data_IF_521124151994
#
_entry.id   IF_521124151994
#
_cell.length_a   1.000
_cell.length_b   1.000
_cell.length_c   1.000
_cell.angle_alpha   90.00
_cell.angle_beta   90.00
_cell.angle_gamma   90.00
#
_symmetry.space_group_name_H-M   'P 1'
#
loop_
_entity.id
_entity.type
_entity.pdbx_description
1 polymer ?
#
# COMPACT_ATOMS: atom_id res chain seq x y z
N UNK A 1 9.95 -52.92 3.32
CA UNK A 1 9.14 -53.68 1.94
C UNK A 1 7.80 -52.71 2.19
N UNK A 2 7.57 -51.49 1.89
CA UNK A 2 6.80 -50.90 1.50
C UNK A 2 6.84 -49.85 0.68
N UNK A 3 6.52 -50.20 -0.48
CA UNK A 3 6.74 -49.23 -1.67
C UNK A 3 5.94 -47.64 -1.55
N UNK A 4 6.81 -46.71 -2.12
CA UNK A 4 6.33 -45.39 -2.73
C UNK A 4 5.52 -45.48 -3.53
N UNK A 5 4.98 -44.52 -3.82
CA UNK A 5 4.51 -43.70 -5.19
C UNK A 5 4.36 -42.27 -4.89
N UNK A 6 4.62 -41.79 -6.18
CA UNK A 6 5.23 -40.48 -6.35
C UNK A 6 4.13 -39.99 -7.65
N UNK A 7 3.35 -38.72 -7.53
CA UNK A 7 2.62 -38.48 -8.52
C UNK A 7 2.66 -36.53 -8.26
N UNK A 8 3.69 -36.16 -9.04
CA UNK A 8 3.61 -34.43 -9.73
C UNK A 8 2.74 -34.37 -10.81
N UNK A 9 1.92 -33.24 -10.25
CA UNK A 9 1.36 -32.67 -11.37
C UNK A 9 1.78 -31.21 -11.87
N UNK A 10 2.38 -31.03 -12.77
CA UNK A 10 2.66 -29.65 -13.69
C UNK A 10 1.32 -29.21 -14.58
N UNK A 11 0.73 -28.23 -14.28
CA UNK A 11 -0.15 -27.47 -15.05
C UNK A 11 0.12 -26.85 -15.98
N UNK A 12 -0.49 -27.24 -17.32
CA UNK A 12 0.08 -26.22 -18.95
C UNK A 12 -0.81 -25.72 -19.18
N UNK A 13 -0.96 -24.26 -19.32
CA UNK A 13 -1.77 -23.02 -19.82
C UNK A 13 -2.41 -23.62 -21.38
N UNK A 14 -3.78 -23.35 -21.46
CA UNK A 14 -4.09 -23.55 -22.60
C UNK A 14 -5.59 -22.18 -22.85
N UNK A 15 -4.56 -21.56 -24.07
CA UNK A 15 -5.26 -20.17 -24.64
C UNK A 15 -6.35 -20.58 -25.78
N UNK A 16 -7.50 -20.32 -25.07
CA UNK A 16 -8.92 -20.07 -26.21
C UNK A 16 -8.48 -18.86 -27.00
N UNK A 17 -8.59 -19.61 -28.51
CA UNK A 17 -8.81 -18.84 -29.14
C UNK A 17 -10.00 -18.13 -29.71
N UNK A 18 -10.09 -16.68 -29.73
CA UNK A 18 -11.96 -16.29 -30.10
C UNK A 18 -11.83 -15.77 -31.67
N UNK A 19 -12.53 -16.34 -32.71
CA UNK A 19 -11.93 -15.96 -34.08
C UNK A 19 -12.91 -14.35 -34.77
N UNK A 20 -12.64 -13.89 -35.62
CA UNK A 20 -13.20 -12.89 -35.99
C UNK A 20 -14.46 -12.63 -36.52
N UNK A 21 -15.09 -11.94 -35.73
CA UNK A 21 -16.60 -10.89 -36.28
C UNK A 21 -16.50 -10.08 -37.61
N UNK A 22 -17.29 -10.64 -38.36
CA UNK A 22 -17.66 -9.38 -39.48
C UNK A 22 -18.37 -8.92 -39.61
N UNK A 23 -18.46 -7.72 -39.54
CA UNK A 23 -19.50 -6.76 -40.16
C UNK A 23 -20.79 -6.10 -40.06
N UNK A 24 -20.37 -4.68 -39.57
CA UNK A 24 -21.62 -4.10 -40.92
C UNK A 24 -21.20 -2.84 -40.78
N UNK A 25 -21.54 -2.19 -42.21
CA UNK A 25 -20.55 -0.68 -42.02
C UNK A 25 -22.19 0.32 -42.21
N UNK A 26 -21.61 1.32 -41.72
CA UNK A 26 -21.83 2.67 -41.94
C UNK A 26 -22.85 3.73 -42.34
N UNK A 27 -23.83 4.78 -41.36
CA UNK A 27 -23.60 6.37 -42.33
C UNK A 27 -24.56 6.82 -40.91
N UNK A 28 -24.27 7.96 -40.86
CA UNK A 28 -24.88 8.83 -39.71
C UNK A 28 -24.09 9.84 -39.36
N UNK A 29 -23.86 11.50 -40.18
CA UNK A 29 -23.40 12.51 -39.88
C UNK A 29 -24.06 13.12 -39.11
N UNK A 30 -23.55 14.11 -38.01
CA UNK A 30 -23.82 15.05 -37.10
C UNK A 30 -23.91 14.98 -35.62
N UNK A 31 -22.65 15.55 -34.85
CA UNK A 31 -22.71 15.67 -33.42
C UNK A 31 -21.28 16.58 -33.55
N UNK A 32 -21.80 17.65 -32.78
CA UNK A 32 -20.37 18.75 -32.44
C UNK A 32 -20.02 17.74 -31.28
N UNK A 33 -18.25 17.90 -31.45
CA UNK A 33 -17.59 17.57 -30.47
C UNK A 33 -17.45 18.84 -29.56
N UNK A 34 -17.89 17.89 -27.82
CA UNK A 34 -17.92 18.41 -26.97
C UNK A 34 -16.67 18.04 -26.15
N UNK A 35 -15.46 18.77 -26.20
CA UNK A 35 -14.47 18.55 -25.18
C UNK A 35 -14.51 18.59 -23.93
N UNK A 36 -14.23 17.41 -23.48
CA UNK A 36 -14.41 17.64 -21.67
C UNK A 36 -12.65 17.62 -21.32
N UNK A 37 -12.83 19.08 -21.03
CA UNK A 37 -11.61 19.61 -20.33
C UNK A 37 -12.04 20.00 -18.88
N UNK A 38 -11.42 19.34 -18.20
CA UNK A 38 -11.55 19.30 -16.56
C UNK A 38 -10.36 20.76 -16.14
N UNK A 39 -10.83 21.96 -16.26
CA UNK A 39 -9.88 22.52 -15.10
C UNK A 39 -11.14 24.11 -15.00
N UNK A 40 -11.15 24.17 -13.74
CA UNK A 40 -10.58 25.76 -12.83
C UNK A 40 -12.00 26.60 -12.97
N UNK A 41 -13.13 26.74 -11.82
CA UNK A 41 -13.44 27.71 -11.25
C UNK A 41 -13.40 28.81 -11.84
N UNK A 42 -14.73 29.59 -11.60
CA UNK A 42 -15.14 30.53 -12.60
C UNK A 42 -16.82 30.41 -12.09
N UNK A 43 -17.06 31.43 -11.04
CA UNK A 43 -18.09 31.50 -10.13
C UNK A 43 -18.68 32.88 -11.57
N UNK A 44 -19.32 33.00 -12.50
CA UNK A 44 -20.56 33.78 -13.02
C UNK A 44 -21.90 33.76 -12.90
N UNK A 45 -22.89 34.21 -11.96
CA UNK A 45 -23.39 34.97 -11.75
C UNK A 45 -24.27 35.17 -13.15
N UNK A 46 -25.33 34.90 -13.50
CA UNK A 46 -25.46 35.74 -14.97
C UNK A 46 -27.68 35.84 -14.81
N UNK A 47 -27.74 37.09 -14.39
CA UNK A 47 -28.94 38.14 -14.05
C UNK A 47 -29.64 38.32 -15.42
N UNK A 48 -31.31 37.77 -15.61
CA UNK A 48 -31.78 38.14 -16.97
C UNK A 48 -31.58 39.17 -17.86
N UNK A 49 -31.76 39.01 -18.81
CA UNK A 49 -32.84 39.79 -20.21
C UNK A 49 -34.10 38.93 -20.34
N UNK A 50 -34.81 38.98 -20.53
CA UNK A 50 -35.67 40.06 -20.59
C UNK A 50 -36.28 39.40 -22.10
N UNK A 51 -37.00 38.72 -22.39
CA UNK A 51 -37.98 39.11 -24.09
C UNK A 51 -39.33 38.56 -23.58
N UNK A 52 -40.93 40.00 -23.99
CA UNK A 52 -41.78 39.40 -23.68
C UNK A 52 -42.73 39.35 -24.62
N UNK A 53 -43.37 38.34 -24.83
CA UNK A 53 -45.15 38.06 -25.69
C UNK A 53 -45.60 37.23 -25.02
N UNK A 54 -47.02 37.25 -25.14
CA UNK A 54 -47.80 36.67 -25.59
C UNK A 54 -48.40 35.12 -24.42
N UNK A 55 -49.65 36.41 -23.31
CA UNK A 55 -50.94 35.42 -22.72
C UNK A 55 -50.95 34.00 -22.80
N UNK A 56 -51.40 34.01 -21.82
CA UNK A 56 -52.03 32.53 -21.11
C UNK A 56 -51.91 32.18 -19.59
N UNK A 57 -53.46 32.63 -18.89
CA UNK A 57 -53.75 31.91 -17.67
C UNK A 57 -53.60 30.46 -17.25
N UNK A 58 -53.06 30.39 -16.04
CA UNK A 58 -53.50 28.93 -15.12
C UNK A 58 -52.89 29.18 -13.73
N UNK A 59 -53.48 29.01 -12.95
CA UNK A 59 -52.84 28.87 -11.15
C UNK A 59 -52.84 27.31 -11.24
N UNK A 60 -51.28 27.43 -10.65
CA UNK A 60 -50.51 25.73 -10.06
C UNK A 60 -49.87 26.10 -8.61
N UNK A 61 -50.62 25.90 -7.83
CA UNK A 61 -49.61 26.14 -6.87
C UNK A 61 -48.78 24.39 -6.61
N UNK A 62 -47.72 24.43 -6.73
CA UNK A 62 -46.67 23.31 -6.71
C UNK A 62 -45.72 23.69 -5.77
N UNK A 63 -45.80 23.10 -4.41
CA UNK A 63 -44.70 23.55 -3.58
C UNK A 63 -43.29 22.53 -3.90
N UNK A 64 -42.18 23.02 -4.66
CA UNK A 64 -41.02 22.54 -4.74
C UNK A 64 -39.92 22.16 -3.45
N UNK A 65 -40.11 21.01 -2.71
CA UNK A 65 -39.24 21.12 -1.59
C UNK A 65 -37.81 21.35 -2.04
N UNK A 66 -37.32 22.16 -2.56
CA UNK A 66 -35.88 21.67 -2.42
C UNK A 66 -35.11 21.01 -1.06
N UNK A 67 -34.14 19.79 -1.44
CA UNK A 67 -33.46 19.42 -0.53
C UNK A 67 -32.52 20.40 -0.51
N UNK A 68 -32.54 20.73 0.83
CA UNK A 68 -31.44 21.61 0.79
C UNK A 68 -30.00 20.65 1.00
N UNK A 69 -29.11 20.96 0.63
CA UNK A 69 -27.83 20.35 0.78
C UNK A 69 -26.80 20.91 1.78
N UNK A 70 -27.63 21.37 2.44
CA UNK A 70 -26.80 22.65 3.77
C UNK A 70 -26.57 20.92 4.69
N UNK A 71 -27.09 19.94 4.90
CA UNK A 71 -26.54 19.14 6.17
C UNK A 71 -25.36 18.41 5.83
N UNK A 72 -24.40 18.81 4.65
CA UNK A 72 -23.24 18.09 4.28
C UNK A 72 -21.73 19.10 4.40
N UNK A 73 -21.96 20.33 4.45
CA UNK A 73 -21.02 20.72 4.88
C UNK A 73 -20.51 21.34 6.45
N UNK A 74 -21.19 21.08 7.34
CA UNK A 74 -21.37 21.37 8.40
C UNK A 74 -20.02 20.02 9.34
N UNK A 75 -19.92 19.27 8.64
CA UNK A 75 -18.84 17.95 8.85
C UNK A 75 -17.53 17.97 8.72
N UNK A 76 -17.10 19.09 8.26
CA UNK A 76 -15.78 18.71 7.67
C UNK A 76 -15.38 19.70 9.30
N UNK A 77 -15.66 20.61 9.35
CA UNK A 77 -15.08 21.63 10.79
C UNK A 77 -14.89 20.40 11.87
N UNK A 78 -15.55 19.05 11.89
CA UNK A 78 -15.44 18.69 12.80
C UNK A 78 -14.60 17.52 13.27
N UNK A 79 -13.11 17.43 11.42
CA UNK A 79 -12.27 16.32 11.63
C UNK A 79 -11.01 16.97 10.72
N UNK A 80 -11.32 18.07 11.38
CA UNK A 80 -9.65 19.06 11.18
C UNK A 80 -8.85 18.22 12.10
N UNK A 81 -7.75 17.71 11.38
CA UNK A 81 -7.39 16.99 11.80
C UNK A 81 -5.78 18.27 12.38
N UNK A 82 -4.94 18.07 13.87
CA UNK A 82 -4.62 18.92 13.84
C UNK A 82 -3.01 19.16 12.85
N UNK A 83 -2.68 20.33 12.47
CA UNK A 83 -1.76 20.57 11.62
C UNK A 83 -0.21 19.66 11.34
N UNK A 84 0.46 18.98 12.29
CA UNK A 84 1.38 18.04 12.62
C UNK A 84 0.69 16.23 13.01
N UNK A 85 -0.54 15.99 11.91
CA UNK A 85 -0.83 15.15 11.93
C UNK A 85 -1.10 14.77 10.38
N UNK A 86 -0.79 13.22 10.42
CA UNK A 86 -0.68 12.85 8.67
C UNK A 86 -2.30 13.07 8.02
N UNK A 87 -3.43 13.21 9.00
CA UNK A 87 -4.43 13.46 8.01
C UNK A 87 -4.45 14.78 7.68
N UNK A 88 -3.66 15.61 8.30
CA UNK A 88 -3.64 17.44 7.63
C UNK A 88 -2.29 17.20 6.50
N UNK A 89 -1.61 16.21 6.76
CA UNK A 89 -0.58 16.45 5.54
C UNK A 89 -0.93 15.70 4.61
N UNK A 90 -1.94 14.68 4.42
CA UNK A 90 -2.87 14.21 3.45
C UNK A 90 -1.97 12.83 2.92
N UNK A 91 -1.07 11.78 4.02
CA UNK A 91 -0.11 11.19 4.20
C UNK A 91 -0.36 9.67 4.95
N UNK A 92 -1.59 10.06 5.58
CA UNK A 92 -1.92 8.82 5.97
C UNK A 92 -2.63 7.45 5.17
N UNK A 93 -3.38 7.61 3.85
CA UNK A 93 -2.95 6.29 3.26
C UNK A 93 -1.91 5.77 2.66
N UNK A 94 -0.72 6.58 3.05
CA UNK A 94 0.47 6.39 1.98
C UNK A 94 1.18 5.58 2.88
N UNK A 95 1.09 6.65 4.44
CA UNK A 95 1.77 5.53 5.31
C UNK A 95 1.52 4.23 6.13
N UNK A 96 -0.08 3.96 5.85
CA UNK A 96 -0.92 2.78 5.97
C UNK A 96 -0.07 1.80 5.16
N UNK A 97 0.07 2.25 3.57
CA UNK A 97 0.52 0.91 2.86
C UNK A 97 1.89 0.41 2.96
N UNK A 98 3.24 1.91 3.01
CA UNK A 98 4.35 1.60 3.72
C UNK A 98 4.33 0.41 5.05
N UNK A 99 3.57 0.83 6.11
CA UNK A 99 3.19 0.08 7.16
C UNK A 99 3.22 -1.57 7.04
N UNK A 100 1.79 -1.45 5.83
CA UNK A 100 1.55 -2.82 5.69
C UNK A 100 2.80 -3.72 4.64
N UNK A 101 3.70 -3.00 3.93
CA UNK A 101 4.53 -3.75 3.37
C UNK A 101 5.78 -4.18 4.31
N UNK A 102 6.23 -3.14 5.16
CA UNK A 102 6.90 -3.78 6.14
C UNK A 102 6.46 -4.95 7.15
N UNK A 103 4.97 -4.87 7.50
CA UNK A 103 4.80 -5.76 8.37
C UNK A 103 4.62 -7.05 7.30
N UNK A 104 4.45 -6.84 5.96
CA UNK A 104 4.66 -8.35 5.44
C UNK A 104 5.96 -8.57 5.18
N UNK A 105 6.81 -8.22 5.00
CA UNK A 105 8.34 -8.04 4.88
C UNK A 105 9.08 -9.24 5.88
N UNK A 106 8.72 -8.11 7.44
CA UNK A 106 8.69 -8.98 8.57
C UNK A 106 8.17 -10.30 9.03
N UNK A 107 7.26 -10.56 8.12
CA UNK A 107 6.30 -11.98 8.33
C UNK A 107 7.27 -12.97 7.73
N UNK A 108 7.63 -12.26 6.37
CA UNK A 108 8.49 -13.51 5.46
C UNK A 108 9.86 -12.49 4.96
N UNK A 109 10.89 -13.04 6.18
CA UNK A 109 11.75 -12.34 5.62
C UNK A 109 12.74 -12.47 4.81
N UNK A 110 12.60 -14.37 4.02
CA UNK A 110 13.36 -14.67 3.18
C UNK A 110 12.72 -14.81 1.53
N UNK A 111 11.60 -13.90 1.51
CA UNK A 111 10.79 -13.30 0.18
C UNK A 111 11.56 -11.51 -0.08
N UNK A 112 12.47 -11.39 0.94
CA UNK A 112 13.20 -10.37 0.59
C UNK A 112 13.81 -9.78 -0.58
N UNK A 113 14.17 -10.10 -1.56
CA UNK A 113 14.78 -9.72 -3.35
C UNK A 113 15.26 -8.64 -3.11
N UNK A 114 15.83 -8.00 -4.22
CA UNK A 114 16.51 -6.88 -4.56
C UNK A 114 15.29 -5.88 -5.01
N UNK A 115 14.13 -6.39 -5.70
CA UNK A 115 12.87 -5.20 -6.27
C UNK A 115 12.15 -5.16 -5.14
N UNK A 116 11.53 -6.16 -4.08
CA UNK A 116 11.19 -5.73 -3.17
C UNK A 116 11.72 -4.81 -2.29
N UNK A 117 12.89 -4.46 -1.96
CA UNK A 117 13.80 -4.02 -1.59
C UNK A 117 13.60 -2.45 -1.81
N UNK A 118 13.54 -2.53 -3.28
CA UNK A 118 14.05 -1.31 -3.80
C UNK A 118 12.74 -0.31 -3.88
N UNK A 119 11.31 -1.05 -4.29
CA UNK A 119 10.05 -0.67 -4.41
C UNK A 119 9.94 0.02 -2.44
N UNK A 120 9.92 -1.10 -1.54
CA UNK A 120 10.12 -0.59 -0.21
C UNK A 120 10.80 1.08 0.42
N UNK A 121 12.03 1.12 -0.55
CA UNK A 121 12.40 2.28 -0.55
C UNK A 121 11.91 3.44 -1.26
N UNK A 122 11.35 3.21 -2.62
CA UNK A 122 10.45 4.09 -3.09
C UNK A 122 9.58 4.60 -2.89
N UNK A 123 8.87 3.93 -2.27
CA UNK A 123 7.58 4.09 -1.22
C UNK A 123 7.78 5.42 -0.16
N UNK A 124 9.02 4.89 0.19
CA UNK A 124 9.34 6.06 1.73
C UNK A 124 9.41 7.52 1.08
N UNK A 125 8.93 8.12 1.78
CA UNK A 125 9.23 9.85 1.66
C UNK A 125 10.42 10.40 1.56
N UNK A 126 10.26 11.38 1.37
CA UNK A 126 11.78 11.82 1.32
C UNK A 126 12.83 12.29 3.03
N UNK A 127 11.69 12.44 4.08
CA UNK A 127 11.89 12.45 5.12
C UNK A 127 12.40 11.22 6.10
N UNK A 128 11.69 10.30 5.62
CA UNK A 128 11.98 9.05 6.13
C UNK A 128 13.12 8.07 6.05
N UNK A 129 13.39 8.64 4.04
CA UNK A 129 14.80 8.41 3.55
C UNK A 129 15.79 8.86 4.46
N UNK A 130 15.91 10.01 4.55
CA UNK A 130 16.94 10.95 5.49
C UNK A 130 17.51 10.31 6.42
N UNK A 131 16.18 10.12 7.31
CA UNK A 131 16.43 9.62 8.59
C UNK A 131 17.05 8.11 8.87
N UNK A 132 16.55 7.75 7.65
CA UNK A 132 17.00 5.73 7.64
C UNK A 132 18.39 5.96 6.88
N UNK A 133 19.11 7.05 6.12
CA UNK A 133 20.78 7.08 6.13
C UNK A 133 21.24 7.22 6.71
N UNK A 134 20.70 8.29 7.62
CA UNK A 134 21.29 8.79 8.76
C UNK A 134 21.76 7.57 10.06
N UNK A 135 20.51 6.88 9.86
CA UNK A 135 20.56 5.98 10.79
C UNK A 135 21.95 4.67 10.39
N UNK A 136 21.73 4.18 9.25
CA UNK A 136 22.26 3.67 8.88
C UNK A 136 23.93 3.96 8.25
N UNK A 137 24.35 4.96 8.48
CA UNK A 137 25.23 5.43 8.02
C UNK A 137 26.79 5.06 9.08
N UNK A 138 26.69 4.85 10.36
CA UNK A 138 27.61 4.30 11.09
C UNK A 138 27.84 2.59 10.83
N UNK A 139 26.71 1.78 10.80
CA UNK A 139 26.91 0.69 10.25
C UNK A 139 27.32 0.07 8.96
N UNK A 140 27.36 1.05 8.35
CA UNK A 140 28.09 1.12 6.99
C UNK A 140 29.53 0.48 6.80
N UNK A 141 30.17 1.21 7.78
CA UNK A 141 31.70 1.45 8.30
C UNK A 141 32.28 0.17 8.98
N UNK A 142 30.99 -0.38 10.21
CA UNK A 142 31.77 -1.35 11.21
C UNK A 142 30.94 -3.06 10.48
N UNK A 143 30.82 -2.66 9.33
CA UNK A 143 29.57 -4.00 8.80
C UNK A 143 30.25 -5.45 8.16
N UNK A 144 31.92 -4.53 7.96
CA UNK A 144 32.76 -5.73 7.09
C UNK A 144 33.15 -6.60 8.49
N UNK A 145 32.99 -6.30 9.77
CA UNK A 145 33.90 -7.02 11.04
C UNK A 145 32.76 -7.86 12.29
N UNK A 146 31.82 -7.41 11.91
CA UNK A 146 30.64 -7.19 12.95
C UNK A 146 30.22 -9.43 12.97
N UNK A 147 30.64 -9.71 14.23
CA UNK A 147 29.70 -10.91 14.09
C UNK A 147 28.78 -10.95 14.61
N UNK A 148 27.89 -11.16 13.79
CA UNK A 148 26.54 -10.70 13.76
C UNK A 148 25.69 -11.73 15.05
N UNK A 149 24.59 -10.77 15.57
CA UNK A 149 24.36 -11.60 16.85
C UNK A 149 22.91 -12.09 17.02
N UNK A 150 23.07 -13.48 17.43
CA UNK A 150 22.09 -14.34 17.13
C UNK A 150 20.20 -13.84 18.09
N UNK A 151 21.05 -13.33 19.41
CA UNK A 151 20.43 -12.14 20.50
C UNK A 151 19.82 -11.15 19.89
N UNK A 152 20.77 -10.06 18.99
CA UNK A 152 20.05 -8.86 19.41
C UNK A 152 19.04 -9.01 17.63
N UNK A 153 19.27 -9.95 17.29
CA UNK A 153 18.22 -10.47 16.25
C UNK A 153 16.61 -10.84 16.73
N UNK A 154 17.08 -11.71 17.71
CA UNK A 154 15.71 -12.11 18.44
C UNK A 154 15.23 -10.69 19.06
N UNK A 155 16.27 -10.10 19.62
CA UNK A 155 15.22 -8.79 20.43
C UNK A 155 14.50 -8.15 19.34
N UNK A 156 15.50 -8.01 18.05
CA UNK A 156 14.43 -6.84 16.72
C UNK A 156 13.37 -7.20 16.68
N UNK A 157 13.20 -9.17 16.58
CA UNK A 157 11.77 -9.61 16.23
C UNK A 157 10.59 -8.98 17.16
N UNK A 158 10.99 -9.23 18.52
CA UNK A 158 10.39 -9.16 19.43
C UNK A 158 9.90 -7.57 19.73
N UNK A 159 11.00 -6.84 19.08
CA UNK A 159 10.51 -5.30 19.49
C UNK A 159 9.35 -4.42 18.09
N UNK A 160 10.19 -5.25 16.96
CA UNK A 160 9.21 -5.23 15.90
C UNK A 160 7.75 -5.82 16.16
N UNK A 161 7.57 -7.01 16.90
CA UNK A 161 6.26 -7.25 16.68
C UNK A 161 5.43 -6.58 18.04
N UNK A 162 6.09 -6.09 18.81
CA UNK A 162 5.03 -4.99 19.58
C UNK A 162 5.07 -3.67 19.52
N UNK A 163 5.81 -2.98 18.42
CA UNK A 163 4.79 -1.89 17.49
C UNK A 163 3.88 -2.57 16.63
N UNK A 164 4.17 -3.54 15.69
CA UNK A 164 2.89 -3.91 14.83
C UNK A 164 2.03 -4.26 15.35
N UNK A 165 1.71 -4.66 17.14
CA UNK A 165 0.98 -4.95 17.63
C UNK A 165 -0.05 -4.10 17.59
N UNK A 166 0.28 -2.24 18.37
CA UNK A 166 -0.66 -1.14 17.75
C UNK A 166 -0.70 -0.73 16.65
N UNK A 167 0.60 -1.50 15.96
CA UNK A 167 0.57 -0.35 14.34
C UNK A 167 -0.21 -0.62 13.25
N UNK A 168 -0.46 -2.10 13.13
CA UNK A 168 -0.92 -2.69 11.63
C UNK A 168 -2.15 -2.59 12.04
N UNK A 169 -3.07 -3.10 13.09
CA UNK A 169 -4.73 -2.42 13.36
C UNK A 169 -5.02 -0.88 12.76
N UNK A 170 -4.47 0.07 12.98
CA UNK A 170 -4.26 1.54 12.58
C UNK A 170 -4.18 1.29 10.86
N UNK A 171 -2.88 0.59 10.72
CA UNK A 171 -2.79 0.74 9.05
C UNK A 171 -3.79 -0.16 7.89
N UNK A 172 -4.33 -1.18 8.83
CA UNK A 172 -5.25 -1.88 8.22
C UNK A 172 -6.67 -1.31 7.85
N UNK A 173 -6.94 -0.29 9.05
CA UNK A 173 -8.10 0.24 9.16
C UNK A 173 -8.04 1.58 7.85
N UNK A 174 -7.03 2.26 8.03
CA UNK A 174 -7.06 3.39 6.92
C UNK A 174 -7.03 2.56 5.64
N UNK A 175 -6.59 1.53 5.14
CA UNK A 175 -7.19 0.73 3.88
C UNK A 175 -8.92 0.69 4.24
N UNK A 176 -8.93 0.03 4.85
CA UNK A 176 -10.50 -0.20 4.55
C UNK A 176 -11.52 0.97 4.84
N UNK A 177 -11.15 1.87 5.46
CA UNK A 177 -11.22 3.01 5.74
C UNK A 177 -12.05 3.82 4.60
N UNK A 178 -10.83 3.90 3.92
CA UNK A 178 -10.54 4.16 1.97
C UNK A 178 -11.32 3.44 1.32
N UNK A 179 -11.34 2.00 1.26
CA UNK A 179 -12.05 1.67 0.48
C UNK A 179 -13.48 1.47 0.31
N UNK A 180 -13.99 1.42 1.68
CA UNK A 180 -15.71 1.56 2.16
C UNK A 180 -15.79 2.82 1.22
N UNK A 181 -15.07 4.23 0.69
CA UNK A 181 -15.60 5.06 0.02
C UNK A 181 -15.04 5.17 -1.29
N UNK A 182 -14.71 4.30 -1.46
CA UNK A 182 -14.27 4.30 -3.20
C UNK A 182 -15.47 3.68 -3.88
N UNK A 183 -15.95 4.02 -4.62
CA UNK A 183 -17.52 3.22 -5.57
C UNK A 183 -17.08 2.26 -6.33
N UNK A 184 -16.13 2.01 -6.05
CA UNK A 184 -15.65 0.55 -7.19
C UNK A 184 -15.91 -0.24 -6.17
N UNK A 185 -15.31 -0.71 -4.90
CA UNK A 185 -15.13 -1.46 -3.93
C UNK A 185 -16.64 -1.42 -2.55
N UNK A 186 -17.18 -0.30 -2.77
CA UNK A 186 -18.40 -0.52 -2.29
C UNK A 186 -19.80 -1.77 -2.55
N UNK A 187 -19.35 -2.35 -3.71
CA UNK A 187 -20.14 -3.26 -3.71
C UNK A 187 -19.94 -4.99 -2.78
N UNK A 188 -18.38 -4.72 -2.91
CA UNK A 188 -18.00 -6.33 -2.22
C UNK A 188 -17.38 -6.58 -0.51
N UNK A 189 -17.62 -5.10 0.24
CA UNK A 189 -17.13 -5.59 1.44
C UNK A 189 -18.73 -5.62 1.96
N UNK A 190 -18.27 -5.79 3.56
CA UNK A 190 -19.61 -6.11 4.09
C UNK A 190 -19.65 -5.06 5.51
N UNK A 191 -20.51 -4.20 5.09
CA UNK A 191 -20.32 -2.65 5.73
C UNK A 191 -19.98 -2.76 7.57
N UNK A 192 -18.76 -2.71 7.58
CA UNK A 192 -18.47 -2.47 8.75
C UNK A 192 -17.55 -1.30 9.22
N UNK A 193 -18.23 -0.84 10.02
CA UNK A 193 -17.73 1.06 9.35
C UNK A 193 -16.40 1.08 10.45
N UNK A 194 -15.24 1.29 9.44
CA UNK A 194 -14.46 2.04 10.17
C UNK A 194 -14.43 3.31 10.83
N UNK A 195 -13.98 3.78 12.11
CA UNK A 195 -14.09 5.54 12.56
C UNK A 195 -12.57 5.93 12.08
N UNK A 196 -12.75 7.60 12.08
CA UNK A 196 -11.16 7.99 11.25
C UNK A 196 -10.37 7.76 12.52
N UNK A 197 -10.85 7.71 13.56
CA UNK A 197 -9.75 7.67 15.17
C UNK A 197 -9.33 6.74 15.25
N UNK A 198 -9.50 5.33 14.94
CA UNK A 198 -9.52 3.69 14.39
C UNK A 198 -8.41 3.95 13.39
N UNK A 199 -7.56 4.95 13.04
CA UNK A 199 -7.10 4.96 11.99
C UNK A 199 -5.87 5.63 11.73
N UNK A 200 -4.58 5.98 11.00
CA UNK A 200 -3.39 6.90 11.35
C UNK A 200 -3.88 8.36 11.12
N UNK A 201 -4.69 8.63 10.35
CA UNK A 201 -5.32 9.64 10.02
C UNK A 201 -4.90 10.90 11.14
N UNK A 202 -5.75 10.71 12.61
CA UNK A 202 -4.70 11.42 13.40
C UNK A 202 -3.80 11.38 14.32
N UNK A 203 -2.60 10.27 14.05
CA UNK A 203 -1.53 9.60 13.90
C UNK A 203 -0.38 10.99 13.88
N UNK A 204 0.39 11.75 14.69
CA UNK A 204 1.62 12.72 14.35
C UNK A 204 2.41 12.40 13.38
N UNK A 205 2.31 13.07 12.24
CA UNK A 205 3.52 12.57 11.28
C UNK A 205 5.17 12.17 12.28
N UNK A 206 5.84 12.73 13.02
CA UNK A 206 7.17 13.64 13.13
C UNK A 206 7.00 11.95 14.03
N UNK A 207 6.44 11.27 15.05
CA UNK A 207 5.92 10.20 15.76
C UNK A 207 5.92 9.06 14.98
N UNK A 208 5.33 9.32 13.76
CA UNK A 208 4.84 7.62 12.77
C UNK A 208 6.42 7.78 11.97
N UNK A 209 7.00 8.81 11.18
CA UNK A 209 7.93 8.71 10.75
C UNK A 209 9.41 7.93 11.56
N UNK A 210 9.39 8.29 12.75
CA UNK A 210 10.45 7.96 13.74
C UNK A 210 10.26 6.21 14.05
N UNK A 211 8.90 6.24 14.17
CA UNK A 211 8.45 4.84 13.96
C UNK A 211 8.89 3.81 13.36
N UNK A 212 8.69 4.14 11.95
CA UNK A 212 9.18 3.53 10.54
C UNK A 212 10.20 3.78 10.61
N UNK A 213 11.12 4.53 10.56
CA UNK A 213 12.51 4.80 10.79
C UNK A 213 13.27 3.40 11.61
N UNK A 214 12.54 3.09 13.08
CA UNK A 214 13.28 2.54 13.63
C UNK A 214 12.60 0.61 12.90
N UNK A 215 11.68 1.05 12.91
CA UNK A 215 11.05 -0.69 11.79
C UNK A 215 12.10 -0.61 10.70
N UNK A 216 12.74 -0.20 9.85
CA UNK A 216 13.18 0.06 8.78
C UNK A 216 14.77 -0.47 8.98
N UNK A 217 15.35 -0.05 10.45
CA UNK A 217 16.65 -0.41 11.01
C UNK A 217 16.61 -2.22 11.17
N UNK A 218 15.13 -2.24 12.12
CA UNK A 218 15.34 -3.50 12.69
C UNK A 218 15.18 -4.91 11.34
N UNK A 219 14.11 -4.29 10.79
CA UNK A 219 14.19 -4.56 8.81
C UNK A 219 15.47 -5.15 8.57
N UNK A 220 16.06 -3.88 8.39
CA UNK A 220 17.80 -4.30 7.33
C UNK A 220 18.74 -5.22 8.48
N UNK A 221 18.87 -5.26 9.65
CA UNK A 221 19.39 -6.37 10.57
C UNK A 221 19.09 -7.25 10.58
N UNK A 222 17.76 -7.80 10.32
CA UNK A 222 17.20 -9.44 10.26
C UNK A 222 17.64 -9.70 8.84
N UNK A 223 16.93 -8.96 7.96
CA UNK A 223 17.43 -9.46 6.51
C UNK A 223 18.85 -9.58 6.43
N UNK A 224 19.63 -8.98 6.63
CA UNK A 224 21.09 -9.42 6.59
C UNK A 224 21.53 -10.36 7.61
N UNK A 225 20.88 -11.04 8.90
CA UNK A 225 21.26 -11.92 10.06
C UNK A 225 20.95 -13.14 8.98
N UNK A 226 19.36 -13.28 8.19
CA UNK A 226 19.39 -14.44 7.53
C UNK A 226 20.08 -14.64 6.35
N UNK A 227 20.64 -14.06 5.51
CA UNK A 227 21.38 -14.17 4.44
C UNK A 227 22.70 -14.58 4.93
N UNK A 228 23.53 -14.18 6.12
CA UNK A 228 24.52 -14.46 6.72
C UNK A 228 24.80 -15.77 7.07
N UNK A 229 23.56 -15.88 7.97
CA UNK A 229 23.25 -17.27 8.22
C UNK A 229 23.19 -18.40 7.33
N UNK A 230 22.14 -18.36 6.17
CA UNK A 230 22.20 -19.33 4.97
C UNK A 230 23.17 -19.32 4.08
N UNK A 231 24.25 -18.18 4.41
CA UNK A 231 25.35 -17.99 3.19
C UNK A 231 26.47 -19.49 4.10
N UNK A 232 26.27 -19.01 4.95
CA UNK A 232 27.28 -19.73 5.89
C UNK A 232 26.79 -21.50 6.20
N UNK A 233 25.87 -21.82 6.26
CA UNK A 233 25.08 -23.36 5.83
C UNK A 233 25.44 -23.76 5.10
N UNK A 234 25.33 -22.63 3.59
CA UNK A 234 26.00 -23.16 2.08
C UNK A 234 27.40 -23.59 2.05
N UNK A 235 27.96 -22.96 2.70
CA UNK A 235 30.07 -23.03 2.83
C UNK A 235 30.11 -24.29 3.58
N UNK A 236 29.26 -24.58 4.57
CA UNK A 236 29.73 -25.77 5.37
C UNK A 236 29.20 -27.07 4.58
N UNK A 237 28.20 -27.04 3.79
CA UNK A 237 27.48 -27.97 2.80
C UNK A 237 28.56 -28.35 1.72
N UNK A 238 29.19 -27.31 1.28
CA UNK A 238 30.03 -27.36 -0.02
C UNK A 238 31.18 -27.77 0.87
N UNK A 239 31.75 -27.70 1.71
CA UNK A 239 32.54 -28.09 2.58
C UNK A 239 33.13 -29.27 3.06
N UNK A 240 31.83 -30.18 3.00
CA UNK A 240 31.67 -32.14 3.51
C UNK A 240 31.89 -32.50 2.22
N UNK A 241 31.59 -31.91 1.32
CA UNK A 241 31.44 -32.67 0.23
C UNK A 241 32.93 -32.78 -0.78
N UNK A 242 33.91 -32.47 -0.37
CA UNK A 242 35.20 -32.23 -0.83
C UNK A 242 36.42 -33.23 0.14
N UNK A 243 35.58 -33.74 1.20
CA UNK A 243 36.41 -34.54 1.56
C UNK A 243 36.38 -36.20 1.88
N UNK A 244 35.49 -36.18 0.89
CA UNK A 244 34.95 -37.73 0.16
C UNK A 244 35.74 -38.63 -0.69
N UNK A 245 36.42 -37.77 -1.18
CA UNK A 245 36.79 -38.45 -2.56
C UNK A 245 38.25 -38.95 -2.34
N UNK A 246 38.77 -39.02 -1.57
CA UNK A 246 40.62 -39.24 -1.34
C UNK A 246 40.41 -41.09 -0.48
N UNK A 247 39.40 -41.76 -0.37
CA UNK A 247 39.72 -42.91 0.09
C UNK A 247 39.30 -44.46 -0.41
N UNK A 248 39.75 -44.14 -1.67
CA UNK A 248 39.86 -45.66 -2.45
C UNK A 248 40.88 -45.39 -3.56
N UNK A 249 42.07 -45.43 -3.43
CA UNK A 249 43.20 -45.94 -3.74
C UNK A 249 44.23 -46.79 -2.62
N UNK A 250 43.67 -47.49 -2.23
CA UNK A 250 44.87 -48.50 -2.10
C UNK A 250 44.57 -49.68 -1.03
N UNK A 251 44.11 -50.91 -1.87
CA UNK A 251 43.57 -52.50 -1.82
C UNK A 251 43.87 -54.11 -2.35
#
# INVERSE_FOLDING_TARGET
>A
MITHSLITRRNHLQSTQVGPFKGCMVTGNNSPVTNCYLSSNGVRTAILNVARDGNADILASGNKLHPSPSILSSKHKLLDAPPDTLGAAALALHYANVVIVIEKLVASPHLIGLDARDDLYNMLPASVRAALRERLKPFSKSLSSAVYDTVLAGEWNVAMAGIFEWLAPLAHNMIRWQSERSFEQQTLVSRTHVLLVQTLYFANQQKTEATITELLVGLNYIWRFGREVNAKALLDCDSSRTHDEFLDMDG
#
